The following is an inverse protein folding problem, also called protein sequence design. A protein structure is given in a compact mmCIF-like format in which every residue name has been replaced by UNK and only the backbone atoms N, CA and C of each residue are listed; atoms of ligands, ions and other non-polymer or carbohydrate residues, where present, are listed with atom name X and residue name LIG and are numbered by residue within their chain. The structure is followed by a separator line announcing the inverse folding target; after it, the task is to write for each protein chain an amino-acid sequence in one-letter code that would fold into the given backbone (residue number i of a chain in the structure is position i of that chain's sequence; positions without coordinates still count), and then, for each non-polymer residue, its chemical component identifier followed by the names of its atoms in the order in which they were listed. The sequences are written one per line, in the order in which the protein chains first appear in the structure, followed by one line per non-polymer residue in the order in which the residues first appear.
data_IF_136959559031
#
_entry.id   IF_136959559031
#
_cell.length_a   1.000
_cell.length_b   1.000
_cell.length_c   1.000
_cell.angle_alpha   90.00
_cell.angle_beta   90.00
_cell.angle_gamma   90.00
#
_symmetry.space_group_name_H-M   'P 1'
#
loop_
_entity.id
_entity.type
_entity.pdbx_description
1 polymer ?
#
# COMPACT_ATOMS: atom_id res chain seq x y z
N UNK A 1 -48.56 -12.22 -23.21
CA UNK A 1 -47.68 -12.83 -22.67
C UNK A 1 -47.20 -11.44 -22.11
N UNK A 2 -47.40 -11.34 -20.79
CA UNK A 2 -46.08 -9.57 -20.17
C UNK A 2 -45.02 -10.23 -19.44
N UNK A 3 -43.80 -10.05 -20.36
CA UNK A 3 -42.76 -10.60 -19.40
C UNK A 3 -42.21 -9.24 -18.42
N UNK A 4 -42.24 -9.52 -17.35
CA UNK A 4 -41.91 -8.42 -16.28
C UNK A 4 -40.43 -8.29 -15.89
N UNK A 5 -39.63 -7.76 -16.43
CA UNK A 5 -38.50 -7.23 -16.43
C UNK A 5 -37.96 -7.01 -14.87
N UNK A 6 -38.51 -7.02 -13.60
CA UNK A 6 -38.25 -6.62 -12.46
C UNK A 6 -37.17 -7.06 -11.60
N UNK A 7 -37.20 -8.48 -11.73
CA UNK A 7 -35.87 -8.85 -11.04
C UNK A 7 -35.13 -9.37 -11.59
N UNK A 8 -34.37 -8.75 -12.65
CA UNK A 8 -33.24 -8.67 -13.44
C UNK A 8 -32.66 -7.14 -13.23
N UNK A 9 -33.16 -6.24 -12.65
CA UNK A 9 -32.32 -5.09 -12.26
C UNK A 9 -31.37 -5.73 -11.10
N UNK A 10 -32.11 -6.21 -10.01
CA UNK A 10 -31.39 -6.28 -9.27
C UNK A 10 -30.18 -7.20 -9.01
N UNK A 11 -29.31 -8.01 -10.04
CA UNK A 11 -28.80 -8.65 -10.58
C UNK A 11 -27.73 -7.93 -11.11
N UNK A 12 -27.85 -6.64 -11.42
CA UNK A 12 -27.02 -5.80 -12.19
C UNK A 12 -25.80 -5.19 -10.91
N UNK A 13 -26.01 -5.08 -9.93
CA UNK A 13 -25.89 -4.13 -8.68
C UNK A 13 -24.57 -5.10 -8.42
N UNK A 14 -24.09 -6.29 -8.34
CA UNK A 14 -23.55 -6.65 -7.55
C UNK A 14 -22.09 -6.94 -8.34
N UNK A 15 -21.33 -6.43 -9.57
CA UNK A 15 -20.32 -6.27 -10.44
C UNK A 15 -19.32 -5.50 -9.92
N UNK A 16 -19.11 -4.79 -8.76
CA UNK A 16 -18.23 -3.62 -9.01
C UNK A 16 -17.36 -4.21 -7.46
N UNK A 17 -16.67 -5.47 -8.27
CA UNK A 17 -15.32 -5.50 -7.42
C UNK A 17 -14.21 -4.62 -8.04
N UNK A 18 -14.03 -3.07 -7.30
CA UNK A 18 -13.12 -2.40 -7.60
C UNK A 18 -11.79 -3.20 -7.41
N UNK A 19 -11.22 -3.15 -8.16
CA UNK A 19 -9.99 -3.98 -7.82
C UNK A 19 -8.94 -2.51 -7.77
N UNK A 20 -8.12 -2.52 -6.27
CA UNK A 20 -7.38 -1.37 -5.99
C UNK A 20 -5.84 -1.92 -6.45
N UNK A 21 -5.52 -1.31 -7.47
CA UNK A 21 -4.19 -1.58 -7.78
C UNK A 21 -3.19 -0.51 -7.12
N UNK A 22 -2.49 -1.03 -6.33
CA UNK A 22 -1.32 -0.20 -5.69
C UNK A 22 0.03 -0.10 -6.64
N UNK A 23 0.83 1.24 -6.66
CA UNK A 23 2.39 0.94 -7.20
C UNK A 23 3.24 2.05 -6.76
N UNK A 24 4.16 0.86 -6.65
CA UNK A 24 5.05 1.40 -5.57
C UNK A 24 6.19 2.35 -6.99
N UNK A 25 6.41 3.50 -6.29
CA UNK A 25 7.57 4.09 -7.21
C UNK A 25 8.68 4.45 -6.50
N UNK A 26 9.52 3.81 -6.82
CA UNK A 26 11.10 4.39 -6.03
C UNK A 26 12.07 5.36 -6.79
N UNK A 27 12.25 6.28 -6.15
CA UNK A 27 13.28 7.40 -6.44
C UNK A 27 14.64 7.56 -5.74
N UNK A 28 15.57 6.91 -6.56
CA UNK A 28 16.99 6.88 -5.85
C UNK A 28 17.63 7.98 -6.32
N UNK A 29 19.01 8.46 -5.42
CA UNK A 29 19.35 9.69 -6.07
C UNK A 29 20.52 8.84 -6.93
N UNK A 30 20.98 9.24 -8.09
CA UNK A 30 21.82 8.40 -8.93
C UNK A 30 23.53 8.65 -8.18
N UNK A 31 24.13 7.84 -8.85
CA UNK A 31 25.70 7.76 -8.12
C UNK A 31 26.08 7.75 -6.63
N UNK A 32 24.98 7.12 -6.20
CA UNK A 32 25.01 7.32 -4.15
C UNK A 32 24.96 5.28 -4.27
N UNK A 33 26.37 4.89 -3.60
CA UNK A 33 26.25 3.48 -3.39
C UNK A 33 24.99 3.34 -1.86
N UNK A 34 24.74 2.11 -1.83
CA UNK A 34 23.33 1.81 -0.95
C UNK A 34 23.97 1.93 1.03
N UNK A 35 25.10 1.92 0.99
CA UNK A 35 25.92 1.97 2.07
C UNK A 35 26.17 3.44 2.72
N UNK A 36 26.02 4.78 1.59
CA UNK A 36 26.09 5.82 1.50
C UNK A 36 24.37 6.91 1.97
N UNK A 37 23.37 5.73 2.03
CA UNK A 37 22.48 6.20 2.46
C UNK A 37 22.07 6.29 3.42
N UNK A 38 21.32 7.74 4.48
CA UNK A 38 21.58 7.54 5.59
C UNK A 38 19.94 7.37 5.99
N UNK A 39 18.86 7.89 4.78
CA UNK A 39 17.67 8.34 5.27
C UNK A 39 16.65 7.82 3.84
N UNK A 40 15.47 7.58 4.41
CA UNK A 40 14.71 7.06 3.22
C UNK A 40 13.72 8.32 3.29
N UNK A 41 12.35 7.80 2.51
CA UNK A 41 11.48 8.73 1.99
C UNK A 41 10.13 7.71 1.29
N UNK A 42 9.22 7.31 2.19
CA UNK A 42 7.69 6.79 2.08
C UNK A 42 6.56 7.06 1.67
N UNK A 43 5.88 7.56 0.88
CA UNK A 43 4.98 8.11 0.38
C UNK A 43 3.73 7.36 0.91
N UNK A 44 3.30 6.89 1.46
CA UNK A 44 1.72 5.66 1.30
C UNK A 44 0.84 6.77 1.07
N UNK A 45 0.47 6.23 -0.49
CA UNK A 45 -1.50 6.74 -0.86
C UNK A 45 -2.01 5.66 -1.27
N UNK A 46 -3.24 5.75 -1.22
CA UNK A 46 -4.41 4.67 -0.43
C UNK A 46 -4.82 4.33 0.66
N UNK A 47 -5.98 3.06 0.30
CA UNK A 47 -6.44 2.56 1.26
C UNK A 47 -5.80 1.26 1.99
N UNK A 48 -6.05 0.99 3.58
CA UNK A 48 -5.52 0.10 4.28
C UNK A 48 -6.03 -1.19 3.71
N UNK A 49 -5.71 -1.86 2.79
CA UNK A 49 -6.01 -3.10 2.85
C UNK A 49 -4.90 -3.78 2.92
N UNK A 50 -5.16 -5.96 2.82
CA UNK A 50 -3.56 -6.57 2.74
C UNK A 50 -3.08 -6.41 1.77
N UNK A 51 -3.38 -6.30 1.06
CA UNK A 51 -2.23 -5.64 -0.59
C UNK A 51 -1.46 -4.78 -0.32
N UNK A 52 -2.11 -3.75 -0.32
CA UNK A 52 -1.43 -2.51 0.23
C UNK A 52 -0.52 -2.43 1.21
N UNK A 53 -0.80 -3.10 2.17
CA UNK A 53 0.07 -2.73 3.30
C UNK A 53 0.86 -4.25 3.31
N UNK A 54 0.84 -5.17 2.43
CA UNK A 54 1.87 -5.99 2.09
C UNK A 54 3.08 -5.27 1.48
N UNK A 55 2.64 -4.43 0.59
CA UNK A 55 3.63 -3.15 -0.18
C UNK A 55 4.33 -2.51 0.46
N UNK A 56 3.85 -1.78 1.67
CA UNK A 56 4.25 -0.88 2.54
C UNK A 56 5.38 -1.79 3.27
N UNK A 57 5.07 -3.00 3.86
CA UNK A 57 5.81 -3.83 4.37
C UNK A 57 7.29 -4.15 3.71
N UNK A 58 6.97 -4.52 2.56
CA UNK A 58 7.85 -5.22 1.16
C UNK A 58 8.69 -3.54 0.93
N UNK A 59 8.19 -2.82 1.16
CA UNK A 59 9.18 -1.02 1.00
C UNK A 59 10.40 -1.38 2.03
N UNK A 60 9.83 -1.22 3.39
CA UNK A 60 10.13 -0.83 4.41
C UNK A 60 11.13 -2.19 4.73
N UNK A 61 10.89 -3.30 4.23
CA UNK A 61 11.89 -4.48 4.22
C UNK A 61 13.23 -4.52 3.10
N UNK A 62 12.41 -3.87 1.97
CA UNK A 62 13.77 -3.53 1.08
C UNK A 62 14.52 -2.32 1.88
N UNK A 63 14.30 -1.33 2.67
CA UNK A 63 14.90 -0.80 3.18
C UNK A 63 15.86 -0.71 3.94
N UNK A 64 15.19 -1.30 5.16
CA UNK A 64 16.29 -2.30 5.56
C UNK A 64 17.52 -3.15 5.59
N UNK A 65 17.01 -3.82 4.52
CA UNK A 65 17.87 -4.85 4.16
C UNK A 65 18.98 -4.21 3.05
N UNK A 66 18.39 -3.38 2.03
CA UNK A 66 20.02 -2.99 1.41
C UNK A 66 20.57 -1.87 1.71
N UNK A 67 19.90 -0.90 2.43
CA UNK A 67 20.44 0.05 2.85
C UNK A 67 20.53 0.83 4.30
N UNK A 68 22.21 -0.19 4.79
CA UNK A 68 22.36 -0.46 6.23
C UNK A 68 22.84 0.82 6.92
N UNK A 69 23.04 1.43 6.36
CA UNK A 69 23.18 3.28 6.79
C UNK A 69 22.25 3.73 7.31
N UNK A 70 20.66 3.58 6.42
CA UNK A 70 19.18 4.29 7.00
C UNK A 70 19.33 4.45 7.96
N UNK A 71 19.08 5.37 9.07
CA UNK A 71 18.30 5.33 10.55
C UNK A 71 17.09 6.17 10.48
N UNK A 72 16.95 7.10 9.37
CA UNK A 72 16.01 7.73 9.55
C UNK A 72 14.82 7.01 8.20
N UNK A 73 13.36 7.09 8.90
CA UNK A 73 12.63 6.50 7.57
C UNK A 73 11.66 7.54 7.84
N UNK A 74 11.23 8.56 6.72
CA UNK A 74 10.17 9.12 6.99
C UNK A 74 8.44 8.68 6.12
N UNK A 75 8.34 8.46 6.61
CA UNK A 75 6.71 7.87 6.41
C UNK A 75 5.62 8.86 5.85
N UNK A 76 4.85 8.82 4.91
CA UNK A 76 3.92 10.30 4.76
C UNK A 76 2.58 9.52 4.29
N UNK A 77 1.57 9.40 5.04
CA UNK A 77 0.23 8.44 4.82
C UNK A 77 -0.39 9.70 4.58
N UNK A 78 -1.24 9.32 3.12
CA UNK A 78 -2.51 9.72 3.32
C UNK A 78 -3.46 9.11 2.45
N UNK A 79 -4.23 8.27 3.26
CA UNK A 79 -4.64 7.43 3.55
C UNK A 79 -6.75 7.45 3.80
N UNK A 80 -7.54 7.29 3.23
CA UNK A 80 -9.08 6.91 4.12
C UNK A 80 -9.03 6.00 5.06
N UNK A 81 -8.50 5.27 5.41
CA UNK A 81 -7.98 4.04 6.52
C UNK A 81 -8.87 3.25 5.53
N UNK A 82 -9.23 1.51 6.66
CA UNK A 82 -9.60 0.54 5.96
C UNK A 82 -9.76 -0.34 6.86
N UNK A 83 -8.81 -1.65 6.66
CA UNK A 83 -8.90 -2.52 7.54
C UNK A 83 -8.15 -2.74 8.87
N UNK A 84 -8.64 -2.66 10.12
CA UNK A 84 -8.21 -2.77 11.15
C UNK A 84 -6.75 -3.61 11.29
N UNK A 85 -6.87 -4.80 10.70
CA UNK A 85 -6.43 -6.01 10.92
C UNK A 85 -5.02 -5.72 9.71
N UNK A 86 -4.90 -4.90 8.65
CA UNK A 86 -3.94 -4.53 7.73
C UNK A 86 -3.38 -2.87 8.57
N UNK A 87 -4.01 -2.44 8.82
CA UNK A 87 -3.50 -1.16 10.02
C UNK A 87 -2.53 -1.63 11.16
N UNK A 88 -2.95 -3.01 11.49
CA UNK A 88 -2.49 -3.37 12.93
C UNK A 88 -1.24 -3.95 12.34
N UNK A 89 -0.82 -5.08 11.07
CA UNK A 89 -0.09 -5.29 10.64
C UNK A 89 1.16 -4.50 9.92
N UNK A 90 0.32 -2.88 9.11
CA UNK A 90 1.20 -2.20 9.20
C UNK A 90 2.25 -1.51 10.25
N UNK A 91 1.50 -0.78 11.40
CA UNK A 91 1.89 -0.99 12.58
C UNK A 91 2.96 -1.68 13.16
N UNK A 92 2.84 -2.60 13.20
CA UNK A 92 3.83 -3.95 13.79
C UNK A 92 5.30 -4.07 12.76
N UNK A 93 4.80 -4.11 11.52
CA UNK A 93 5.69 -3.49 10.77
C UNK A 93 6.75 -2.34 10.33
N UNK A 94 6.04 -1.11 10.72
CA UNK A 94 7.07 0.54 11.12
C UNK A 94 7.81 0.09 12.61
N UNK A 95 6.87 -0.12 13.19
CA UNK A 95 7.38 -0.78 15.12
C UNK A 95 8.88 -1.23 14.88
N UNK A 96 9.41 -2.58 14.06
CA UNK A 96 10.54 -2.92 14.02
C UNK A 96 11.42 -2.84 13.13
#
# INVERSE_FOLDING_TARGET
MKFSYKPYLFLLFFGYTLNASANVTVIKKENIKNEKITSAKIIYHGAITPEETMELISVIDEINNNYPKTKDIKLYINSFGGSMESAYMAYEAIKH
#
